data_IF_154546623395
#
_entry.id   IF_154546623395
#
_cell.length_a   1.000
_cell.length_b   1.000
_cell.length_c   1.000
_cell.angle_alpha   90.00
_cell.angle_beta   90.00
_cell.angle_gamma   90.00
#
_symmetry.space_group_name_H-M   'P 1'
#
loop_
_entity.id
_entity.type
_entity.pdbx_description
1 polymer ?
#
# COMPACT_ATOMS: atom_id res chain seq x y z
N UNK A 1 -5.21 0.69 -12.77
CA UNK A 1 -4.44 1.50 -13.89
C UNK A 1 -2.84 1.67 -13.95
N UNK A 2 -2.49 1.56 -12.97
CA UNK A 2 -0.93 1.14 -12.42
C UNK A 2 -1.12 -0.24 -12.10
N UNK A 3 -1.30 -0.58 -11.24
CA UNK A 3 -1.77 -2.11 -11.18
C UNK A 3 -2.15 -3.31 -12.49
N UNK A 4 -2.92 -2.77 -13.26
CA UNK A 4 -3.14 -3.50 -14.37
C UNK A 4 -1.77 -3.87 -15.20
N UNK A 5 -1.02 -2.92 -15.15
CA UNK A 5 0.14 -2.65 -16.10
C UNK A 5 1.17 -3.51 -15.35
N UNK A 6 1.41 -3.26 -14.22
CA UNK A 6 2.86 -3.83 -13.46
C UNK A 6 2.37 -5.05 -12.41
N UNK A 7 0.78 -5.38 -12.70
CA UNK A 7 0.60 -5.89 -10.86
C UNK A 7 1.18 -5.43 -10.10
N UNK A 8 0.62 -6.29 -8.88
CA UNK A 8 0.54 -5.78 -7.13
C UNK A 8 1.92 -6.30 -6.50
N UNK A 9 2.53 -7.41 -7.20
CA UNK A 9 3.53 -8.26 -6.25
C UNK A 9 4.99 -7.38 -5.81
N UNK A 10 4.83 -6.25 -6.17
CA UNK A 10 6.07 -5.51 -5.77
C UNK A 10 5.98 -4.29 -5.47
N UNK A 11 4.48 -3.51 -4.96
CA UNK A 11 4.33 -2.35 -4.91
C UNK A 11 3.84 -3.01 -3.03
N UNK A 12 4.33 -1.79 -2.55
CA UNK A 12 4.20 -1.09 -1.34
C UNK A 12 3.35 0.24 -0.57
N UNK A 13 2.68 0.27 0.06
CA UNK A 13 2.13 1.88 0.94
C UNK A 13 3.76 2.52 1.98
N UNK A 14 3.77 3.62 2.14
CA UNK A 14 4.40 4.55 3.11
C UNK A 14 4.02 5.77 3.46
N UNK A 15 3.59 5.94 4.85
CA UNK A 15 3.08 7.27 4.73
C UNK A 15 3.85 8.49 5.22
N UNK A 16 5.00 8.38 4.89
CA UNK A 16 5.79 9.27 4.79
C UNK A 16 6.02 9.82 5.75
N UNK A 17 5.59 9.58 7.10
CA UNK A 17 5.90 9.89 8.62
C UNK A 17 7.17 9.81 8.93
N UNK A 18 7.72 11.36 9.92
CA UNK A 18 6.97 12.51 10.04
C UNK A 18 7.71 13.58 9.21
N UNK A 19 7.54 13.51 7.68
CA UNK A 19 7.89 14.33 7.20
C UNK A 19 6.99 15.68 7.04
N UNK A 20 7.53 16.94 6.82
CA UNK A 20 6.96 18.26 7.05
C UNK A 20 5.57 18.05 6.55
N UNK A 21 5.19 17.35 5.49
CA UNK A 21 4.37 17.67 4.36
C UNK A 21 3.68 16.14 4.64
N UNK A 22 3.98 15.36 5.54
CA UNK A 22 3.18 14.59 6.36
C UNK A 22 1.57 14.43 6.35
N UNK A 23 0.60 13.86 6.00
CA UNK A 23 -0.65 14.11 5.39
C UNK A 23 -1.54 12.74 6.82
N UNK A 24 -1.76 12.87 7.75
CA UNK A 24 -2.40 12.40 8.74
C UNK A 24 -3.57 11.08 8.21
N UNK A 25 -4.46 12.01 7.29
CA UNK A 25 -5.16 11.26 6.72
C UNK A 25 -4.74 10.07 5.74
N UNK A 26 -3.13 10.06 5.47
CA UNK A 26 -2.99 9.33 3.95
C UNK A 26 -3.38 7.37 3.81
N UNK A 27 -3.12 7.24 5.30
CA UNK A 27 -3.60 5.83 5.96
C UNK A 27 -4.89 5.79 5.54
N UNK A 28 -6.09 6.54 5.89
CA UNK A 28 -7.28 6.67 5.62
C UNK A 28 -7.79 6.65 4.38
N UNK A 29 -7.46 7.33 3.73
CA UNK A 29 -7.44 7.37 2.36
C UNK A 29 -7.05 6.21 1.31
N UNK A 30 -6.08 5.56 1.68
CA UNK A 30 -5.35 4.56 1.35
C UNK A 30 -6.10 3.75 1.39
N UNK A 31 -6.84 2.81 2.49
CA UNK A 31 -8.09 2.13 2.67
C UNK A 31 -9.03 2.01 2.46
N UNK A 32 -9.64 3.15 1.56
CA UNK A 32 -10.64 3.78 1.18
C UNK A 32 -10.37 2.85 -0.24
N UNK A 33 -9.54 2.73 -0.93
CA UNK A 33 -9.31 2.90 -2.28
C UNK A 33 -9.43 1.13 -2.58
N UNK A 34 -9.97 -0.05 -1.35
CA UNK A 34 -11.09 -1.06 -1.54
C UNK A 34 -11.92 -0.80 -2.49
N UNK A 35 -12.73 0.47 -2.67
CA UNK A 35 -13.64 0.59 -3.65
C UNK A 35 -13.31 0.87 -5.60
N UNK A 36 -11.82 0.42 -5.33
CA UNK A 36 -11.63 0.55 -6.75
C UNK A 36 -10.25 -0.81 -7.30
N UNK A 37 -9.88 -1.08 -6.10
CA UNK A 37 -8.73 -2.63 -5.98
C UNK A 37 -9.39 -3.60 -5.49
N UNK A 38 -9.13 -5.11 -5.43
CA UNK A 38 -9.77 -6.12 -4.60
C UNK A 38 -9.01 -6.07 -3.06
N UNK A 39 -9.88 -6.28 -2.21
CA UNK A 39 -9.38 -6.89 -1.07
C UNK A 39 -7.86 -7.41 -0.61
N UNK A 40 -7.85 -8.89 -1.79
CA UNK A 40 -6.57 -9.34 -1.79
C UNK A 40 -5.34 -8.67 -2.59
N UNK A 41 -5.48 -7.66 -3.56
CA UNK A 41 -4.61 -6.58 -3.61
C UNK A 41 -4.44 -5.93 -2.53
N UNK A 42 -5.22 -5.40 -1.85
CA UNK A 42 -4.82 -4.58 -0.52
C UNK A 42 -4.33 -5.35 0.05
N UNK A 43 -4.19 -6.69 0.46
CA UNK A 43 -3.58 -7.41 1.91
C UNK A 43 -2.43 -6.89 1.23
N UNK A 44 -1.69 -7.19 -0.02
CA UNK A 44 -0.64 -7.54 -0.08
C UNK A 44 0.34 -6.67 -0.69
N UNK A 45 -0.30 -5.46 -0.73
CA UNK A 45 0.30 -4.12 -1.08
C UNK A 45 0.74 -3.86 0.57
N UNK A 46 -0.61 -3.72 1.56
CA UNK A 46 -0.22 -3.10 2.48
C UNK A 46 0.26 -4.35 3.77
N UNK A 47 0.71 -6.12 3.41
CA UNK A 47 1.31 -6.61 4.12
C UNK A 47 2.17 -7.12 4.01
N UNK A 48 1.56 -8.04 2.94
CA UNK A 48 2.61 -9.36 2.57
C UNK A 48 3.79 -8.76 1.69
N UNK A 49 3.81 -7.76 0.83
CA UNK A 49 4.76 -6.78 -0.07
C UNK A 49 5.60 -6.30 0.68
N UNK A 50 5.51 -5.71 1.82
CA UNK A 50 6.34 -5.01 2.89
C UNK A 50 6.64 -6.37 3.70
N UNK A 51 6.68 -6.85 4.39
CA UNK A 51 6.64 -8.48 5.27
C UNK A 51 8.11 -8.75 4.08
N UNK A 52 7.58 -9.20 3.15
CA UNK A 52 8.55 -9.83 2.04
C UNK A 52 10.07 -8.99 1.71
N UNK A 53 9.50 -7.54 1.51
CA UNK A 53 10.46 -6.67 1.01
C UNK A 53 11.53 -6.50 2.17
N UNK A 54 10.92 -6.31 3.41
CA UNK A 54 12.10 -5.71 4.65
C UNK A 54 12.63 -7.36 5.39
N UNK A 55 12.01 -8.49 4.75
CA UNK A 55 12.06 -9.52 5.53
C UNK A 55 11.88 -10.27 6.72
N UNK A 56 11.13 -9.16 7.43
CA UNK A 56 10.10 -9.78 8.66
C UNK A 56 8.78 -10.13 9.12
N UNK A 57 8.48 -11.63 9.26
CA UNK A 57 7.76 -12.26 9.50
C UNK A 57 7.22 -12.73 11.02
#
# INVERSE_FOLDING_TARGET
>A
QIIDLLGSDRLLIGSDYPHIDFDPQVMHDMADLESTITAQTMEKIFWDNPCQFYGVN
#
